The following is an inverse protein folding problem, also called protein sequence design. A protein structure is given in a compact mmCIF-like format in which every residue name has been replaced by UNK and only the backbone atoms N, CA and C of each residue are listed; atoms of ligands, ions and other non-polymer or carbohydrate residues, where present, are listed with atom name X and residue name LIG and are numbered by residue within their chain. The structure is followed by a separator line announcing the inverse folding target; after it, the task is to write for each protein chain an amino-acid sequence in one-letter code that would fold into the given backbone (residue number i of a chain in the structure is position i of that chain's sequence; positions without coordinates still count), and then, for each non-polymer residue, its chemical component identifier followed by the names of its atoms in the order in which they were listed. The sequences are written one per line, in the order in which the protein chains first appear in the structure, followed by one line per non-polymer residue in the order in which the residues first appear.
data_IF_336595719969
#
_entry.id   IF_336595719969
#
_cell.length_a   1.000
_cell.length_b   1.000
_cell.length_c   1.000
_cell.angle_alpha   90.00
_cell.angle_beta   90.00
_cell.angle_gamma   90.00
#
_symmetry.space_group_name_H-M   'P 1'
#
loop_
_entity.id
_entity.type
_entity.pdbx_description
1 polymer ?
#
# COMPACT_ATOMS: atom_id res chain seq x y z
N UNK A 1 26.78 -9.35 13.20
CA UNK A 1 25.70 -8.86 12.27
C UNK A 1 25.89 -8.75 11.05
N UNK A 2 25.53 -9.60 9.76
CA UNK A 2 25.48 -9.68 8.32
C UNK A 2 25.68 -8.35 7.63
N UNK A 3 26.11 -8.22 6.59
CA UNK A 3 26.48 -6.63 5.93
C UNK A 3 25.11 -6.03 5.65
N UNK A 4 24.69 -7.30 4.85
CA UNK A 4 22.93 -7.31 4.20
C UNK A 4 22.41 -6.56 5.55
N UNK A 5 22.17 -7.32 6.55
CA UNK A 5 21.15 -6.66 7.90
C UNK A 5 21.49 -5.52 8.31
N UNK A 6 22.68 -5.16 8.17
CA UNK A 6 23.27 -3.23 8.39
C UNK A 6 22.52 -2.66 7.77
N UNK A 7 22.57 -3.00 6.35
CA UNK A 7 21.88 -2.36 5.22
C UNK A 7 20.67 -2.32 5.18
N UNK A 8 19.97 -3.51 5.25
CA UNK A 8 18.41 -3.54 5.61
C UNK A 8 17.98 -1.82 6.91
N UNK A 9 18.60 -2.46 7.79
CA UNK A 9 18.36 -1.73 8.90
C UNK A 9 18.34 -0.28 8.66
N UNK A 10 19.70 0.21 7.79
CA UNK A 10 20.10 1.34 7.05
C UNK A 10 18.23 1.60 6.28
N UNK A 11 18.04 1.21 6.10
CA UNK A 11 17.04 1.31 5.06
C UNK A 11 15.82 1.89 5.50
N UNK A 12 15.38 0.94 6.22
CA UNK A 12 14.29 1.36 7.69
C UNK A 12 14.30 2.45 8.38
N UNK A 13 15.56 2.53 8.76
CA UNK A 13 15.70 3.66 9.56
C UNK A 13 15.37 5.01 8.67
N UNK A 14 16.51 5.03 7.69
CA UNK A 14 15.98 6.01 6.36
C UNK A 14 14.75 6.05 6.12
N UNK A 15 13.66 5.70 5.96
CA UNK A 15 12.15 5.28 5.56
C UNK A 15 11.52 5.77 6.98
N UNK A 16 11.43 5.45 7.57
CA UNK A 16 10.91 6.04 9.09
C UNK A 16 11.51 7.64 9.30
N UNK A 17 12.34 8.23 8.85
CA UNK A 17 12.92 9.32 9.24
C UNK A 17 12.30 10.76 8.05
N UNK A 18 12.39 10.32 7.11
CA UNK A 18 12.22 10.31 5.66
C UNK A 18 10.54 10.32 5.26
N UNK A 19 10.21 9.65 6.16
CA UNK A 19 8.50 9.65 5.25
C UNK A 19 7.77 10.93 5.10
N UNK A 20 7.23 11.14 4.31
CA UNK A 20 6.10 11.66 3.94
C UNK A 20 5.42 11.82 5.51
N UNK A 21 4.92 13.43 5.88
CA UNK A 21 3.38 12.72 6.88
C UNK A 21 2.61 12.26 6.34
N UNK A 22 2.39 11.31 7.10
CA UNK A 22 1.27 10.85 7.28
C UNK A 22 -0.19 11.33 6.96
N UNK A 23 -1.48 11.45 5.84
CA UNK A 23 -2.58 12.17 6.03
C UNK A 23 -3.38 11.58 6.56
N UNK A 24 -4.35 12.52 7.92
CA UNK A 24 -5.25 12.50 8.97
C UNK A 24 -6.32 11.60 7.78
N UNK A 25 -7.38 10.29 7.59
CA UNK A 25 -7.77 10.36 7.21
C UNK A 25 -9.39 10.89 7.30
N UNK A 26 -10.10 11.12 6.42
CA UNK A 26 -11.36 11.42 6.09
C UNK A 26 -12.37 10.87 5.60
N UNK A 27 -13.59 9.73 6.07
CA UNK A 27 -14.41 8.78 5.56
C UNK A 27 -15.51 10.04 4.37
N UNK A 28 -15.14 11.40 4.28
CA UNK A 28 -15.99 11.89 3.20
C UNK A 28 -15.68 11.87 1.66
N UNK A 29 -13.87 11.77 1.68
CA UNK A 29 -13.66 11.73 0.41
C UNK A 29 -12.79 10.65 0.15
N UNK A 30 -13.18 10.78 -1.38
CA UNK A 30 -12.34 9.29 -1.89
C UNK A 30 -11.13 8.94 -1.55
N UNK A 31 -11.12 7.35 -1.48
CA UNK A 31 -9.80 7.31 -1.08
C UNK A 31 -9.27 6.46 -2.88
N UNK A 32 -7.86 6.64 -2.93
CA UNK A 32 -7.32 5.97 -3.91
C UNK A 32 -6.25 4.20 -2.96
N UNK A 33 -6.82 3.46 -3.55
CA UNK A 33 -6.16 2.44 -2.95
C UNK A 33 -5.12 2.10 -4.12
N UNK A 34 -3.81 2.15 -3.66
CA UNK A 34 -2.46 1.62 -4.64
C UNK A 34 -2.32 -0.21 -4.14
N UNK A 35 -2.42 -1.35 -5.10
CA UNK A 35 -1.65 -2.12 -4.68
C UNK A 35 -0.80 -2.38 -5.71
N UNK A 36 0.56 -3.55 -5.22
CA UNK A 36 1.62 -3.91 -6.02
C UNK A 36 1.93 -5.20 -4.98
N UNK A 37 2.26 -6.55 -6.12
CA UNK A 37 2.58 -7.46 -6.03
C UNK A 37 3.60 -8.41 -6.53
N UNK A 38 4.22 -8.49 -5.40
CA UNK A 38 5.59 -9.24 -6.41
C UNK A 38 5.71 -10.74 -5.90
N UNK A 39 6.64 -11.26 -6.32
CA UNK A 39 7.46 -12.59 -6.11
C UNK A 39 8.06 -13.10 -4.59
N UNK A 40 7.96 -11.61 -3.68
CA UNK A 40 8.52 -11.67 -2.72
C UNK A 40 7.83 -10.94 -1.81
N UNK A 41 6.45 -10.44 -1.81
CA UNK A 41 6.03 -9.84 -0.99
C UNK A 41 4.51 -9.23 -1.46
N UNK A 42 3.54 -8.72 -0.72
CA UNK A 42 2.43 -7.87 -1.30
C UNK A 42 3.08 -6.90 -0.42
N UNK A 43 2.31 -5.27 -1.38
CA UNK A 43 2.27 -4.39 -1.04
C UNK A 43 0.60 -3.53 -1.24
N UNK A 44 0.47 -2.19 -0.56
CA UNK A 44 -0.54 -1.53 -0.84
C UNK A 44 -0.58 -0.27 -0.25
N UNK A 45 -0.71 0.88 -0.53
CA UNK A 45 -1.37 2.10 0.28
C UNK A 45 -2.55 2.86 0.04
N UNK A 46 -3.06 3.38 0.84
CA UNK A 46 -4.07 4.48 1.06
C UNK A 46 -3.52 5.94 0.41
N UNK A 47 -3.83 6.06 -0.40
CA UNK A 47 -3.52 7.66 -0.39
C UNK A 47 -5.47 8.12 -0.61
N UNK A 48 -5.11 9.70 -0.38
CA UNK A 48 -5.71 10.47 -0.32
C UNK A 48 -5.60 12.39 -0.62
N UNK A 49 -6.89 12.21 -1.15
CA UNK A 49 -6.45 13.96 -1.60
C UNK A 49 -6.97 14.71 -0.99
N UNK A 50 -5.96 15.41 -0.54
CA UNK A 50 -7.04 16.66 0.46
C UNK A 50 -6.39 17.95 0.67
N UNK A 51 -7.15 18.90 0.48
CA UNK A 51 -6.65 20.44 0.45
C UNK A 51 -5.87 20.38 2.39
N UNK A 52 -4.57 21.06 1.64
CA UNK A 52 -3.46 21.56 2.39
C UNK A 52 -2.86 22.41 1.98
N UNK A 53 -2.51 23.54 2.59
CA UNK A 53 -2.00 25.20 2.19
C UNK A 53 -2.88 25.71 1.30
N UNK A 54 -4.16 25.32 1.14
CA UNK A 54 -4.89 25.80 -0.31
C UNK A 54 -4.50 24.85 -1.50
N UNK A 55 -3.93 24.06 -1.44
CA UNK A 55 -3.47 23.07 -2.76
C UNK A 55 -4.00 21.97 -2.34
N UNK A 56 -4.63 21.06 -3.60
CA UNK A 56 -5.02 19.98 -3.74
C UNK A 56 -3.53 18.84 -3.93
N UNK A 57 -3.46 18.07 -2.62
CA UNK A 57 -2.12 17.45 -2.34
C UNK A 57 -2.83 16.01 -2.04
N UNK A 58 -2.11 14.97 -2.79
CA UNK A 58 -2.56 13.40 -2.72
C UNK A 58 -1.34 12.80 -1.98
N UNK A 59 -1.58 12.62 -0.71
CA UNK A 59 -0.67 11.95 0.32
C UNK A 59 -1.20 10.42 1.03
N UNK A 60 -0.11 10.06 1.56
CA UNK A 60 -0.82 8.66 2.24
C UNK A 60 -1.29 8.67 3.38
N UNK A 61 -2.44 7.35 3.70
CA UNK A 61 -3.20 7.96 5.13
C UNK A 61 -2.62 6.47 5.32
N UNK A 62 -2.19 5.56 4.93
CA UNK A 62 -2.01 4.03 5.82
C UNK A 62 -0.94 3.54 4.66
N UNK A 63 0.06 2.61 5.12
CA UNK A 63 0.62 1.79 4.36
C UNK A 63 0.76 0.03 4.99
N UNK A 64 0.24 -0.45 3.97
CA UNK A 64 0.89 -1.97 4.61
C UNK A 64 1.34 -2.92 3.79
N UNK A 65 1.75 -3.97 3.87
CA UNK A 65 2.93 -4.89 3.24
C UNK A 65 2.53 -6.23 4.30
N UNK A 66 3.03 -6.88 3.57
CA UNK A 66 3.17 -8.47 3.91
C UNK A 66 4.32 -9.73 2.82
N UNK A 67 5.21 -10.41 3.18
CA UNK A 67 5.40 -11.46 2.66
C UNK A 67 4.77 -12.26 2.04
N UNK A 68 4.61 -12.87 1.16
CA UNK A 68 3.94 -13.90 0.60
C UNK A 68 4.33 -15.37 1.17
N UNK A 69 3.49 -15.74 1.18
CA UNK A 69 3.91 -17.61 1.79
C UNK A 69 4.31 -18.37 0.66
N UNK A 70 5.02 -19.65 0.90
CA UNK A 70 5.87 -20.57 0.25
C UNK A 70 4.56 -20.83 -0.82
N UNK A 71 3.40 -20.94 -0.14
CA UNK A 71 2.03 -21.67 -1.41
C UNK A 71 1.48 -20.26 -2.39
N UNK A 72 1.41 -19.26 -1.94
CA UNK A 72 1.09 -18.04 -2.84
C UNK A 72 2.23 -17.78 -3.56
N UNK A 73 3.46 -18.10 -3.81
CA UNK A 73 5.24 -17.99 -4.46
C UNK A 73 4.56 -18.41 -5.63
N UNK A 74 3.35 -19.67 -5.76
CA UNK A 74 3.82 -20.79 -7.00
C UNK A 74 2.23 -19.64 -7.76
N UNK A 75 1.53 -18.59 -7.46
CA UNK A 75 0.56 -17.57 -8.25
C UNK A 75 1.59 -16.94 -9.24
N UNK A 76 0.70 -17.31 -10.54
CA UNK A 76 1.18 -16.38 -11.51
C UNK A 76 1.01 -14.43 -11.37
N UNK A 77 1.46 -13.77 -12.07
CA UNK A 77 1.42 -12.44 -11.23
C UNK A 77 0.20 -11.80 -11.40
N UNK A 78 -0.92 -12.27 -12.25
CA UNK A 78 -1.93 -11.57 -12.29
C UNK A 78 -3.55 -11.96 -10.85
N UNK A 79 -2.80 -13.28 -10.36
CA UNK A 79 -3.19 -14.27 -9.62
C UNK A 79 -2.57 -13.42 -7.62
N UNK A 80 -1.54 -13.01 -8.12
CA UNK A 80 -0.73 -12.15 -7.09
C UNK A 80 -1.40 -10.97 -6.69
N UNK A 81 -1.56 -10.70 -7.90
CA UNK A 81 -2.39 -9.00 -7.65
C UNK A 81 -3.75 -9.25 -6.95
N UNK A 82 -4.65 -10.31 -7.35
CA UNK A 82 -5.89 -10.45 -6.59
C UNK A 82 -5.81 -11.09 -5.40
N UNK A 83 -4.79 -11.44 -5.00
CA UNK A 83 -4.13 -11.89 -3.76
C UNK A 83 -4.31 -10.54 -2.89
N UNK A 84 -2.97 -9.88 -3.27
CA UNK A 84 -3.06 -8.32 -2.79
C UNK A 84 -3.91 -7.75 -2.26
N UNK A 85 -5.01 -7.72 -3.46
CA UNK A 85 -5.91 -6.83 -3.83
C UNK A 85 -7.28 -6.70 -2.52
N UNK A 86 -7.60 -8.41 -2.65
CA UNK A 86 -8.47 -9.27 -1.10
C UNK A 86 -7.81 -8.69 -0.03
N UNK A 87 -5.98 -9.44 -0.04
CA UNK A 87 -5.77 -8.96 1.27
C UNK A 87 -5.79 -7.63 2.03
N UNK A 88 -5.40 -6.78 0.80
CA UNK A 88 -5.14 -5.42 1.51
C UNK A 88 -6.77 -4.81 1.59
N UNK A 89 -7.67 -5.00 0.96
CA UNK A 89 -9.00 -4.70 1.56
C UNK A 89 -9.71 -5.32 2.85
N UNK A 90 -9.24 -6.63 3.13
CA UNK A 90 -9.50 -7.44 4.48
C UNK A 90 -8.89 -6.28 5.61
N UNK A 91 -7.42 -5.89 4.91
CA UNK A 91 -7.11 -5.27 5.77
C UNK A 91 -8.01 -3.96 6.22
N UNK A 92 -7.52 -3.35 5.25
CA UNK A 92 -7.77 -1.55 5.26
C UNK A 92 -9.36 -1.74 5.51
N UNK A 93 -10.22 -2.77 5.91
CA UNK A 93 -11.26 -2.44 5.95
C UNK A 93 -12.03 -1.53 6.78
N UNK A 94 -11.02 -1.39 7.97
CA UNK A 94 -11.78 0.13 8.98
C UNK A 94 -11.31 1.45 8.56
N UNK A 95 -10.80 1.63 7.06
CA UNK A 95 -11.12 2.92 6.46
C UNK A 95 -12.34 3.21 5.02
N UNK A 96 -11.95 1.61 4.61
CA UNK A 96 -12.81 1.25 3.24
C UNK A 96 -14.52 1.43 3.54
N UNK A 97 -14.85 0.56 4.89
CA UNK A 97 -15.88 0.33 4.90
C UNK A 97 -17.68 1.64 4.77
N UNK A 98 -18.04 1.14 3.92
CA UNK A 98 -19.04 2.49 3.57
C UNK A 98 -18.32 3.87 3.10
N UNK A 99 -16.89 3.81 2.54
CA UNK A 99 -16.21 4.77 1.72
C UNK A 99 -16.19 4.60 0.30
N UNK A 100 -16.12 5.52 -0.51
CA UNK A 100 -15.86 5.76 -1.68
C UNK A 100 -14.81 5.69 -2.19
N UNK A 101 -14.17 4.43 -2.90
CA UNK A 101 -12.54 4.31 -3.54
C UNK A 101 -12.15 4.25 -4.70
N UNK A 102 -10.93 4.41 -4.77
CA UNK A 102 -10.83 3.63 -6.72
C UNK A 102 -9.46 2.96 -6.44
N UNK A 103 -9.44 1.34 -6.66
CA UNK A 103 -8.62 0.77 -6.57
C UNK A 103 -7.38 1.20 -8.07
N UNK A 104 -5.79 1.18 -7.64
CA UNK A 104 -4.94 1.66 -8.53
C UNK A 104 -4.13 0.33 -8.93
N UNK A 105 -3.99 -0.99 -9.49
CA UNK A 105 -3.35 -1.96 -9.54
C UNK A 105 -1.51 -1.87 -10.27
N UNK A 106 -0.81 -2.02 -10.15
CA UNK A 106 0.78 -1.71 -11.35
C UNK A 106 0.61 -2.58 -12.36
N UNK A 107 0.08 -4.07 -12.71
CA UNK A 107 -0.43 -4.00 -13.73
C UNK A 107 -1.10 -4.19 -14.44
N UNK A 108 -0.86 -3.90 -15.92
CA UNK A 108 -1.60 -3.22 -16.85
C UNK A 108 -2.82 -4.44 -17.18
N UNK A 109 -2.86 -5.48 -16.71
CA UNK A 109 -4.06 -6.83 -17.03
C UNK A 109 -5.38 -6.37 -16.41
N UNK A 110 -5.07 -5.76 -15.19
CA UNK A 110 -6.36 -5.43 -14.18
C UNK A 110 -7.18 -4.21 -14.43
N UNK A 111 -7.06 -3.65 -16.09
CA UNK A 111 -7.82 -2.35 -16.15
C UNK A 111 -9.20 -2.48 -17.43
#
# INVERSE_FOLDING_TARGET
MTQERIKAYEKIRKALTEVPLLLMPDCNIPFKFYIDACGDGLGAVLHQVQIIDDKPTEGPVCYISRQIKPTEARYGASQMECLCLVWALQKSHYYLDGSVFEVIPDCHIMK
#
